data_IF_498708528452
#
_entry.id   IF_498708528452
#
_cell.length_a   1.000
_cell.length_b   1.000
_cell.length_c   1.000
_cell.angle_alpha   90.00
_cell.angle_beta   90.00
_cell.angle_gamma   90.00
#
_symmetry.space_group_name_H-M   'P 1'
#
loop_
_entity.id
_entity.type
_entity.pdbx_description
1 polymer ?
#
# COMPACT_ATOMS: atom_id res chain seq x y z
N UNK A 1 -33.24 -10.51 -6.24
CA UNK A 1 -32.66 -11.48 -4.93
C UNK A 1 -31.90 -12.84 -5.74
N UNK A 2 -30.93 -13.11 -5.77
CA UNK A 2 -30.70 -14.67 -6.77
C UNK A 2 -30.02 -15.25 -5.49
N UNK A 3 -29.89 -16.64 -5.40
CA UNK A 3 -29.54 -17.32 -4.95
C UNK A 3 -29.05 -18.46 -5.86
N UNK A 4 -27.58 -18.37 -5.00
CA UNK A 4 -26.98 -19.45 -6.52
C UNK A 4 -26.04 -20.30 -5.35
N UNK A 5 -26.81 -21.84 -5.63
CA UNK A 5 -26.11 -22.57 -4.85
C UNK A 5 -24.92 -23.21 -5.50
N UNK A 6 -23.94 -23.61 -4.98
CA UNK A 6 -22.62 -24.72 -5.78
C UNK A 6 -22.30 -25.91 -4.64
N UNK A 7 -22.07 -26.79 -5.09
CA UNK A 7 -21.85 -27.90 -4.40
C UNK A 7 -20.32 -28.05 -4.48
N UNK A 8 -19.28 -27.71 -3.33
CA UNK A 8 -18.35 -27.90 -3.60
C UNK A 8 -17.40 -29.27 -2.76
N UNK A 9 -17.16 -30.50 -2.90
CA UNK A 9 -16.95 -31.86 -2.30
C UNK A 9 -17.98 -32.23 -1.78
N UNK A 10 -18.75 -32.55 -2.38
CA UNK A 10 -19.56 -34.39 -1.81
C UNK A 10 -20.58 -33.96 -0.52
N UNK A 11 -20.53 -32.60 0.35
CA UNK A 11 -21.38 -32.54 1.44
C UNK A 11 -21.44 -31.35 1.84
N UNK A 12 -21.15 -30.51 1.55
CA UNK A 12 -21.05 -29.22 2.14
C UNK A 12 -22.10 -28.08 1.08
N UNK A 13 -23.05 -27.89 1.49
CA UNK A 13 -23.91 -26.36 0.72
C UNK A 13 -23.95 -25.82 1.52
N UNK A 14 -23.07 -24.34 0.50
CA UNK A 14 -22.78 -23.07 1.09
C UNK A 14 -24.04 -22.12 0.26
N UNK A 15 -24.97 -21.39 0.78
CA UNK A 15 -25.41 -20.97 0.25
C UNK A 15 -24.76 -19.13 0.72
N UNK A 16 -24.57 -18.60 -0.92
CA UNK A 16 -24.33 -17.35 -0.84
C UNK A 16 -25.41 -16.34 -0.32
N UNK A 17 -25.50 -15.74 0.64
CA UNK A 17 -26.52 -14.79 0.89
C UNK A 17 -26.22 -13.54 0.49
N UNK A 18 -26.54 -12.89 -0.16
CA UNK A 18 -26.10 -10.72 -0.66
C UNK A 18 -27.03 -10.10 0.30
N UNK A 19 -26.71 -9.31 1.31
CA UNK A 19 -27.38 -8.50 2.43
C UNK A 19 -25.64 -6.96 2.41
N UNK A 20 -27.15 -6.22 1.90
CA UNK A 20 -26.36 -4.83 2.13
C UNK A 20 -24.67 -4.93 1.38
N UNK A 21 -24.81 -5.11 0.18
CA UNK A 21 -23.18 -5.49 -0.48
C UNK A 21 -22.18 -6.13 0.45
N UNK A 22 -22.51 -6.71 0.99
CA UNK A 22 -21.57 -8.05 2.06
C UNK A 22 -21.61 -9.60 1.54
N UNK A 23 -20.79 -9.69 1.15
CA UNK A 23 -20.76 -11.48 0.43
C UNK A 23 -20.79 -12.28 2.12
N UNK A 24 -21.82 -12.80 2.20
CA UNK A 24 -22.10 -13.71 3.90
C UNK A 24 -22.50 -15.36 3.41
N UNK A 25 -21.50 -16.26 4.19
CA UNK A 25 -21.37 -17.65 3.98
C UNK A 25 -22.17 -18.05 5.13
N UNK A 26 -23.22 -19.46 5.00
CA UNK A 26 -24.07 -19.80 6.09
C UNK A 26 -23.69 -21.47 6.16
N UNK A 27 -22.82 -22.13 6.80
CA UNK A 27 -22.76 -23.67 6.63
C UNK A 27 -23.33 -24.08 7.68
N UNK A 28 -24.52 -25.05 7.51
CA UNK A 28 -25.42 -25.91 8.64
C UNK A 28 -26.37 -24.75 9.52
N UNK A 29 -26.70 -24.32 8.90
CA UNK A 29 -27.54 -22.97 10.20
C UNK A 29 -27.40 -22.22 10.75
N UNK A 30 -26.04 -22.52 11.08
CA UNK A 30 -25.37 -21.54 12.10
C UNK A 30 -24.79 -20.07 11.67
N UNK A 31 -24.93 -19.18 11.73
CA UNK A 31 -24.58 -17.50 10.62
C UNK A 31 -23.25 -17.61 11.97
N UNK A 32 -22.13 -18.03 11.42
CA UNK A 32 -20.70 -17.67 12.05
C UNK A 32 -20.30 -16.15 11.37
N UNK A 33 -20.45 -15.50 11.66
CA UNK A 33 -19.57 -14.31 11.75
C UNK A 33 -18.39 -14.05 11.61
N UNK A 34 -17.79 -15.14 10.73
CA UNK A 34 -16.33 -15.06 10.60
C UNK A 34 -16.05 -14.30 9.19
N UNK A 35 -15.88 -13.37 9.55
CA UNK A 35 -15.64 -12.16 8.38
C UNK A 35 -13.94 -12.07 8.14
N UNK A 36 -13.41 -13.35 7.64
CA UNK A 36 -12.07 -13.60 6.82
C UNK A 36 -12.42 -13.49 5.16
N UNK A 37 -12.72 -12.10 4.74
CA UNK A 37 -12.69 -12.58 2.83
C UNK A 37 -11.64 -13.55 2.58
N UNK A 38 -11.90 -14.35 1.84
CA UNK A 38 -10.71 -15.14 1.47
C UNK A 38 -9.60 -14.07 0.84
N UNK A 39 -8.39 -14.48 1.14
CA UNK A 39 -7.34 -14.07 1.95
C UNK A 39 -6.54 -14.57 0.00
N UNK A 40 -6.68 -13.83 -1.17
CA UNK A 40 -6.39 -14.14 -2.31
C UNK A 40 -5.14 -14.08 -1.98
N UNK A 41 -4.35 -14.74 -1.81
CA UNK A 41 -2.58 -14.55 -1.87
C UNK A 41 -1.96 -14.90 -2.96
N UNK A 42 -1.83 -13.44 -3.57
CA UNK A 42 -1.28 -12.40 -4.61
C UNK A 42 0.06 -12.83 -4.87
N UNK A 43 0.22 -13.80 -5.74
CA UNK A 43 1.54 -13.90 -6.30
C UNK A 43 2.91 -12.67 -5.74
N UNK A 44 2.22 -11.49 -5.76
CA UNK A 44 2.98 -10.30 -5.71
C UNK A 44 3.12 -10.54 -4.02
N UNK A 45 2.42 -11.15 -3.44
CA UNK A 45 2.73 -10.75 -1.76
C UNK A 45 4.22 -11.34 -0.91
N UNK A 46 4.16 -12.66 -2.26
CA UNK A 46 5.56 -13.25 -1.54
C UNK A 46 6.96 -12.35 -1.64
N UNK A 47 6.40 -11.71 -3.18
CA UNK A 47 7.34 -10.49 -3.88
C UNK A 47 7.89 -9.72 -2.43
N UNK A 48 6.93 -8.83 -2.23
CA UNK A 48 6.74 -7.89 -1.05
C UNK A 48 7.50 -8.40 -0.34
N UNK A 49 7.20 -9.30 0.50
CA UNK A 49 7.88 -9.81 2.09
C UNK A 49 9.06 -10.38 1.71
N UNK A 50 9.93 -10.88 0.64
CA UNK A 50 10.98 -11.20 0.10
C UNK A 50 11.71 -9.82 0.16
N UNK A 51 11.51 -8.59 -0.35
CA UNK A 51 12.01 -7.62 -0.46
C UNK A 51 11.96 -6.91 0.95
N UNK A 52 10.95 -7.15 1.90
CA UNK A 52 10.39 -6.70 3.89
C UNK A 52 12.12 -7.21 3.96
N UNK A 53 12.18 -8.27 4.00
CA UNK A 53 13.32 -9.14 5.00
C UNK A 53 14.60 -8.82 4.31
N UNK A 54 14.88 -8.62 2.69
CA UNK A 54 16.05 -8.88 2.29
C UNK A 54 16.60 -7.43 1.29
N UNK A 55 15.96 -6.49 1.56
CA UNK A 55 16.15 -5.75 0.12
C UNK A 55 15.59 -4.06 0.95
N UNK A 56 14.99 -4.19 2.37
CA UNK A 56 14.12 -3.05 2.67
C UNK A 56 14.74 -2.43 3.62
N UNK A 57 15.91 -2.28 3.52
CA UNK A 57 17.20 -1.62 4.35
C UNK A 57 17.53 -0.46 3.07
N UNK A 58 17.83 -1.04 2.11
CA UNK A 58 18.52 -0.10 1.14
C UNK A 58 17.48 0.33 -0.09
N UNK A 59 16.50 -0.43 -0.42
CA UNK A 59 15.68 -0.44 -1.43
C UNK A 59 14.24 0.16 -1.02
N UNK A 60 13.85 1.15 -1.60
CA UNK A 60 12.06 1.23 -1.48
C UNK A 60 11.84 0.75 -2.83
N UNK A 61 10.62 0.12 -2.34
CA UNK A 61 9.63 -0.97 -3.04
C UNK A 61 8.81 -0.45 -4.12
N UNK A 62 9.23 -0.18 -5.50
CA UNK A 62 8.14 -0.08 -6.33
C UNK A 62 7.20 -0.39 -7.15
N UNK A 63 6.00 -0.67 -6.77
CA UNK A 63 4.94 -1.53 -7.31
C UNK A 63 4.29 -0.75 -8.48
N UNK A 64 4.48 -1.24 -9.83
CA UNK A 64 4.27 -0.58 -10.89
C UNK A 64 3.18 -1.55 -11.69
N UNK A 65 2.16 -1.32 -12.46
CA UNK A 65 1.11 -1.96 -13.02
C UNK A 65 0.06 -1.57 -13.45
N UNK A 66 -0.52 -1.87 -14.46
CA UNK A 66 -1.70 -1.06 -15.16
C UNK A 66 -3.00 -0.39 -14.08
N UNK A 67 -3.51 0.32 -14.81
CA UNK A 67 -4.27 1.24 -13.59
C UNK A 67 -5.85 0.48 -12.95
N UNK A 68 -5.56 0.64 -11.62
CA UNK A 68 -6.92 -0.26 -10.73
C UNK A 68 -7.25 -1.52 -11.01
N UNK A 69 -6.00 -2.37 -10.95
CA UNK A 69 -4.91 -3.66 -10.88
C UNK A 69 -4.97 -4.04 -9.21
N UNK A 70 -4.98 -3.27 -8.19
CA UNK A 70 -4.68 -3.05 -7.08
C UNK A 70 -3.76 -3.07 -6.54
N UNK A 71 -3.15 -2.29 -6.77
CA UNK A 71 -1.88 -1.92 -6.13
C UNK A 71 -1.52 -1.02 -4.99
N UNK A 72 -1.91 -0.23 -4.98
CA UNK A 72 -2.31 0.38 -3.61
C UNK A 72 -2.84 -0.35 -2.62
N UNK A 73 -4.33 -0.79 -3.03
CA UNK A 73 -5.22 -2.08 -1.88
C UNK A 73 -3.69 -2.90 -1.53
N UNK A 74 -2.53 -3.84 -2.24
CA UNK A 74 -2.10 -5.49 -1.83
C UNK A 74 -0.79 -3.87 -1.25
N UNK A 75 -0.71 -3.11 -1.46
CA UNK A 75 0.68 -2.20 -0.59
C UNK A 75 0.51 -1.40 1.12
N UNK A 76 -1.13 -1.37 0.30
CA UNK A 76 -1.93 -1.44 2.34
C UNK A 76 -1.99 -2.19 3.01
N UNK A 77 -2.92 -3.61 2.63
CA UNK A 77 -2.62 -4.72 2.94
C UNK A 77 -1.53 -5.82 3.26
N UNK A 78 -1.00 -4.88 3.13
CA UNK A 78 0.53 -5.59 3.21
C UNK A 78 1.63 -4.98 4.86
N UNK A 79 1.17 -3.64 4.39
CA UNK A 79 1.77 -2.84 5.27
C UNK A 79 0.83 -2.98 6.31
N UNK A 80 -0.63 -3.21 6.97
CA UNK A 80 -1.33 -3.51 7.90
C UNK A 80 -0.87 -4.54 8.53
N UNK A 81 -0.29 -6.03 8.10
CA UNK A 81 -0.14 -7.36 8.10
C UNK A 81 0.83 -7.35 9.02
N UNK A 82 2.12 -6.16 7.85
CA UNK A 82 3.63 -6.50 8.25
C UNK A 82 4.17 -5.61 9.13
N UNK A 83 3.44 -4.67 9.39
CA UNK A 83 4.47 -3.41 9.84
C UNK A 83 3.39 -3.00 11.30
N UNK A 84 4.20 -2.63 12.76
CA UNK A 84 3.56 -2.30 13.24
C UNK A 84 2.85 -0.59 13.05
N UNK A 85 3.17 -0.05 12.13
CA UNK A 85 2.41 1.77 11.93
C UNK A 85 2.66 1.88 10.23
N UNK A 86 1.31 2.26 9.44
CA UNK A 86 2.10 2.82 8.58
C UNK A 86 1.56 4.21 8.09
N UNK A 87 1.53 5.03 7.21
CA UNK A 87 1.38 6.23 6.66
C UNK A 87 1.08 5.74 4.99
N UNK A 88 -0.08 6.22 4.88
CA UNK A 88 -0.55 6.16 3.65
C UNK A 88 -0.76 7.59 2.63
N UNK A 89 -0.18 8.07 1.88
CA UNK A 89 0.00 9.38 1.31
C UNK A 89 -0.70 9.49 -0.30
N UNK A 90 -1.64 9.46 -0.41
CA UNK A 90 -2.02 9.41 -2.41
C UNK A 90 -1.95 10.92 -2.72
N UNK A 91 -0.43 10.54 -3.82
CA UNK A 91 -0.88 11.95 -4.13
C UNK A 91 -1.81 12.66 -5.04
N UNK A 92 -2.98 11.72 -5.30
CA UNK A 92 -3.74 12.23 -6.18
C UNK A 92 -5.10 13.19 -5.43
N UNK A 93 -5.12 13.17 -3.75
CA UNK A 93 -5.78 13.25 -3.11
C UNK A 93 -4.98 13.96 -1.86
N UNK A 94 -4.06 14.17 -1.81
CA UNK A 94 -3.69 14.58 -0.58
C UNK A 94 -3.71 16.04 -0.06
N UNK A 95 -3.36 16.62 1.01
CA UNK A 95 -3.65 17.99 1.25
C UNK A 95 -2.28 18.84 1.01
N UNK A 96 -2.20 20.24 0.92
CA UNK A 96 -0.75 20.97 0.62
C UNK A 96 -0.54 21.24 1.71
N UNK A 97 -0.42 21.12 2.65
CA UNK A 97 0.58 21.00 3.62
C UNK A 97 1.23 19.59 3.61
N UNK A 98 0.54 18.37 3.04
CA UNK A 98 1.60 17.42 2.68
C UNK A 98 2.37 17.77 1.72
N UNK A 99 2.24 18.30 0.78
CA UNK A 99 2.92 18.63 -0.33
C UNK A 99 4.31 19.48 -0.27
N UNK A 100 3.33 20.38 0.84
CA UNK A 100 4.71 21.31 0.81
C UNK A 100 5.86 21.11 2.07
N UNK A 101 5.53 19.73 3.11
CA UNK A 101 6.94 18.93 3.36
C UNK A 101 7.73 18.12 2.87
N UNK A 102 7.55 17.94 1.38
CA UNK A 102 8.91 17.94 0.47
C UNK A 102 9.34 18.89 -0.07
N UNK A 103 9.47 20.30 0.33
CA UNK A 103 9.80 21.58 -0.40
C UNK A 103 11.72 21.81 0.58
N UNK A 104 11.04 21.03 1.64
CA UNK A 104 12.11 21.13 2.63
C UNK A 104 12.64 19.65 2.76
N UNK A 105 13.24 19.13 2.50
CA UNK A 105 13.52 17.52 2.70
C UNK A 105 15.09 17.38 3.73
N UNK A 106 15.48 18.64 3.43
CA UNK A 106 17.22 18.79 4.76
C UNK A 106 17.36 18.26 6.45
N UNK A 107 16.07 18.80 6.78
CA UNK A 107 16.15 18.17 8.11
C UNK A 107 14.77 16.89 8.21
N UNK A 108 14.87 16.18 8.31
CA UNK A 108 14.37 14.91 8.07
C UNK A 108 13.87 14.80 9.29
N UNK A 109 14.00 14.83 10.53
CA UNK A 109 13.14 14.96 11.64
C UNK A 109 12.80 15.91 12.05
N UNK A 110 12.29 17.45 11.21
CA UNK A 110 11.44 17.89 11.51
C UNK A 110 10.27 17.52 10.13
N UNK A 111 10.85 16.87 9.39
CA UNK A 111 10.00 16.18 8.13
C UNK A 111 9.12 14.93 8.65
N UNK A 112 9.91 14.61 9.12
CA UNK A 112 8.93 12.90 9.85
C UNK A 112 8.03 13.58 10.80
N UNK A 113 8.45 14.41 11.74
CA UNK A 113 7.73 15.19 12.90
C UNK A 113 6.19 15.85 12.68
N UNK A 114 6.79 16.59 11.53
CA UNK A 114 5.74 17.39 10.91
C UNK A 114 4.18 16.41 10.21
N UNK A 115 4.92 15.08 9.82
CA UNK A 115 4.11 14.03 8.98
C UNK A 115 3.52 13.53 9.67
N UNK A 116 3.68 12.79 10.83
CA UNK A 116 3.32 12.21 11.76
C UNK A 116 2.04 13.11 12.65
N UNK A 117 2.33 14.54 12.53
CA UNK A 117 1.44 15.07 13.20
C UNK A 117 0.16 15.29 12.34
N UNK A 118 0.36 15.82 11.46
CA UNK A 118 -0.12 15.60 9.97
C UNK A 118 -0.89 14.97 9.84
N UNK A 119 -0.68 13.56 9.42
CA UNK A 119 -1.69 11.92 9.65
C UNK A 119 -1.97 11.34 11.12
N UNK A 120 -1.94 12.24 12.05
CA UNK A 120 -2.58 11.46 13.07
C UNK A 120 -1.46 10.34 13.57
N UNK A 121 -0.63 9.30 13.12
CA UNK A 121 -0.20 8.13 12.92
C UNK A 121 1.26 8.51 13.63
N UNK A 122 1.81 7.42 14.49
CA UNK A 122 3.18 7.25 14.98
C UNK A 122 3.75 6.47 14.02
N UNK A 123 5.24 6.69 13.98
CA UNK A 123 6.40 5.84 12.95
C UNK A 123 6.81 5.47 14.27
N UNK A 124 7.11 4.08 14.27
CA UNK A 124 8.37 3.41 14.82
C UNK A 124 9.92 2.99 13.67
N UNK A 125 10.49 3.63 14.19
CA UNK A 125 11.82 3.30 13.67
C UNK A 125 12.28 1.53 12.99
N UNK A 126 12.48 1.55 11.70
CA UNK A 126 12.14 -0.15 11.71
C UNK A 126 11.23 -1.06 11.56
N UNK A 127 10.37 -0.16 12.13
CA UNK A 127 9.21 -1.37 12.45
C UNK A 127 8.04 -0.60 11.49
N UNK A 128 8.17 0.76 10.50
CA UNK A 128 7.12 1.47 10.08
C UNK A 128 7.28 1.58 8.52
N UNK A 129 6.37 1.66 7.82
CA UNK A 129 6.50 1.89 6.37
C UNK A 129 6.11 2.74 5.97
N UNK A 130 6.20 3.69 5.25
CA UNK A 130 5.51 4.59 4.35
C UNK A 130 4.73 4.68 2.81
N UNK A 131 3.68 4.81 2.38
CA UNK A 131 3.33 4.32 1.21
C UNK A 131 2.87 5.57 0.25
N UNK A 132 3.98 5.84 -0.82
CA UNK A 132 3.64 6.98 -1.91
C UNK A 132 2.52 6.44 -2.93
N UNK A 133 1.64 6.60 -2.96
CA UNK A 133 0.77 5.81 -3.85
C UNK A 133 0.41 7.20 -5.07
N UNK A 134 0.21 6.71 -5.87
CA UNK A 134 0.57 7.12 -7.23
C UNK A 134 1.44 8.11 -7.58
N UNK A 135 2.97 8.07 -7.10
CA UNK A 135 3.71 8.77 -7.51
C UNK A 135 4.01 9.50 -8.28
N UNK A 136 4.14 8.85 -9.48
CA UNK A 136 3.80 9.89 -10.58
C UNK A 136 3.37 11.08 -11.20
N UNK A 137 2.12 11.54 -10.17
CA UNK A 137 1.54 12.65 -9.42
C UNK A 137 2.09 13.45 -8.83
N UNK A 138 3.42 13.59 -8.02
CA UNK A 138 3.89 14.24 -7.69
C UNK A 138 5.71 13.62 -7.31
N UNK A 139 6.43 14.37 -8.47
CA UNK A 139 8.01 13.96 -9.12
C UNK A 139 8.70 14.42 -7.84
N UNK A 140 8.52 15.38 -6.54
CA UNK A 140 9.76 15.91 -5.53
C UNK A 140 9.48 14.77 -4.78
N UNK A 141 8.24 14.02 -4.26
CA UNK A 141 8.60 12.79 -3.04
C UNK A 141 9.53 11.32 -4.23
N UNK A 142 9.34 11.49 -5.51
CA UNK A 142 10.49 10.53 -5.73
C UNK A 142 11.59 10.66 -5.96
N UNK A 143 12.08 11.81 -5.91
CA UNK A 143 13.35 12.51 -5.83
C UNK A 143 14.00 12.38 -4.52
N UNK A 144 13.31 12.75 -3.30
CA UNK A 144 13.13 12.52 -2.22
C UNK A 144 13.75 11.14 -1.66
N UNK A 145 12.88 10.21 -2.25
CA UNK A 145 12.78 8.97 -1.80
C UNK A 145 14.24 8.49 -1.60
N UNK A 146 15.25 8.85 -2.70
CA UNK A 146 16.55 8.34 -1.87
C UNK A 146 17.45 8.73 -0.67
N UNK A 147 16.88 9.51 -0.79
CA UNK A 147 17.83 10.60 0.73
C UNK A 147 16.51 9.88 1.93
N UNK A 148 15.18 9.59 1.99
CA UNK A 148 14.70 9.29 2.64
C UNK A 148 14.87 7.68 3.37
N UNK A 149 15.48 6.75 2.11
CA UNK A 149 15.61 5.33 2.09
C UNK A 149 17.31 5.63 2.94
N UNK A 150 18.01 6.37 2.66
CA UNK A 150 19.32 7.04 2.79
C UNK A 150 19.02 6.58 4.40
N UNK A 151 18.46 7.86 5.07
CA UNK A 151 18.30 8.14 6.22
C UNK A 151 18.04 6.78 7.53
N UNK A 152 17.24 5.68 6.53
CA UNK A 152 16.64 4.47 7.26
C UNK A 152 16.48 3.81 8.29
N UNK A 153 15.34 5.21 8.27
CA UNK A 153 14.25 5.07 9.78
C UNK A 153 13.37 4.20 9.33
N UNK A 154 12.51 4.81 8.37
CA UNK A 154 11.52 3.67 7.87
C UNK A 154 11.89 3.12 6.59
N UNK A 155 10.61 2.09 6.06
CA UNK A 155 10.46 1.59 4.91
C UNK A 155 9.86 2.06 4.04
N UNK A 156 9.90 1.99 2.71
CA UNK A 156 8.87 3.05 1.79
C UNK A 156 8.54 1.55 0.29
N UNK A 157 7.63 2.41 0.05
CA UNK A 157 6.92 1.44 -0.54
C UNK A 157 6.64 2.80 -1.81
N UNK A 158 6.59 2.46 -3.20
CA UNK A 158 5.97 3.37 -4.14
C UNK A 158 4.71 2.55 -4.89
N UNK A 159 3.91 3.33 -4.73
CA UNK A 159 3.04 2.52 -5.90
C UNK A 159 2.87 3.73 -7.31
N UNK A 160 3.15 3.47 -8.83
CA UNK A 160 2.84 3.75 -9.65
C UNK A 160 1.96 3.19 -11.49
N UNK A 161 1.37 4.25 -11.90
CA UNK A 161 1.09 3.76 -12.93
C UNK A 161 2.20 3.46 -14.10
N UNK A 162 2.53 2.60 -15.10
CA UNK A 162 3.58 2.08 -15.84
C UNK A 162 3.48 3.53 -17.66
N UNK A 163 2.26 3.77 -17.69
CA UNK A 163 2.13 4.52 -18.74
C UNK A 163 2.10 6.27 -18.25
N UNK A 164 2.13 6.35 -16.52
CA UNK A 164 2.01 8.08 -16.27
C UNK A 164 4.11 7.85 -16.07
N UNK A 165 4.31 7.22 -15.72
CA UNK A 165 5.90 7.47 -15.03
C UNK A 165 6.84 7.19 -16.21
N UNK A 166 6.25 7.02 -17.40
CA UNK A 166 6.91 7.17 -18.61
C UNK A 166 6.66 8.44 -19.71
N UNK A 167 6.00 9.18 -19.71
CA UNK A 167 5.40 10.37 -19.39
C UNK A 167 6.07 11.63 -19.07
N UNK A 168 6.29 11.57 -17.63
CA UNK A 168 6.34 12.76 -16.33
C UNK A 168 7.87 12.58 -16.49
N UNK A 169 9.01 11.75 -17.28
CA UNK A 169 10.08 11.67 -16.99
C UNK A 169 11.20 12.66 -18.13
N UNK A 170 10.62 13.68 -18.92
CA UNK A 170 11.36 14.28 -19.31
C UNK A 170 11.80 15.37 -18.69
N UNK A 171 11.69 15.75 -17.39
CA UNK A 171 12.81 16.86 -16.91
C UNK A 171 13.56 16.49 -15.41
N UNK A 172 13.12 15.24 -15.34
CA UNK A 172 13.77 14.25 -14.16
C UNK A 172 14.89 13.59 -14.14
N UNK A 173 16.36 14.33 -13.58
CA UNK A 173 16.90 13.25 -13.57
C UNK A 173 16.96 12.09 -12.95
N UNK A 174 16.38 10.66 -13.38
CA UNK A 174 16.40 9.54 -12.79
C UNK A 174 17.92 9.22 -12.11
N UNK A 175 17.98 9.02 -11.23
CA UNK A 175 19.21 8.62 -10.72
C UNK A 175 19.51 6.70 -11.39
N UNK A 176 20.73 6.73 -12.38
CA UNK A 176 21.04 5.43 -12.66
C UNK A 176 21.59 4.51 -11.91
N UNK A 177 21.30 3.06 -11.44
CA UNK A 177 21.34 2.21 -10.65
C UNK A 177 22.93 1.98 -10.66
#
# INVERSE_FOLDING_TARGET
MGKKCEKINGDLTIILVYMNGDLRYTCGGKVDLCMDKPVFKRKIYDEIYEWKENRSDKYALLIKGARRVGKSTIAEEFAKKEFKSYILIDFAHTSKAIIDLFDDTYDLDFFFLQLQQLMGIRLYEKESVIIFDEVQLFPKARQAIKYLVADGRYKYIETGSLLSIKKNTKDILIPSE
#
